data_IF_076068359842
#
_entry.id   IF_076068359842
#
_cell.length_a   1.000
_cell.length_b   1.000
_cell.length_c   1.000
_cell.angle_alpha   90.00
_cell.angle_beta   90.00
_cell.angle_gamma   90.00
#
_symmetry.space_group_name_H-M   'P 1'
#
loop_
_entity.id
_entity.type
_entity.pdbx_description
1 polymer ?
#
# COMPACT_ATOMS: atom_id res chain seq x y z
N UNK A 1 14.59 -33.90 -7.37
CA UNK A 1 13.12 -33.24 -6.78
C UNK A 1 12.98 -31.72 -7.08
N UNK A 2 11.81 -31.76 -7.17
CA UNK A 2 11.65 -30.27 -7.43
C UNK A 2 11.72 -29.23 -6.77
N UNK A 3 11.93 -28.18 -6.25
CA UNK A 3 12.08 -26.76 -5.45
C UNK A 3 10.33 -26.53 -5.43
N UNK A 4 10.24 -26.37 -3.92
CA UNK A 4 8.91 -25.54 -3.95
C UNK A 4 8.94 -24.19 -4.34
N UNK A 5 8.35 -23.50 -5.55
CA UNK A 5 7.93 -22.46 -5.98
C UNK A 5 6.63 -21.76 -5.28
N UNK A 6 7.16 -20.34 -4.60
CA UNK A 6 6.06 -19.69 -3.78
C UNK A 6 5.08 -19.02 -4.92
N UNK A 7 3.90 -18.97 -4.40
CA UNK A 7 2.58 -18.30 -5.39
C UNK A 7 3.37 -16.95 -5.93
N UNK A 8 2.19 -16.39 -6.57
CA UNK A 8 2.80 -15.02 -7.37
C UNK A 8 1.90 -14.57 -6.13
N UNK A 9 1.09 -14.59 -5.68
CA UNK A 9 0.05 -13.92 -4.58
C UNK A 9 1.25 -13.68 -3.66
N UNK A 10 2.16 -14.75 -2.62
CA UNK A 10 3.17 -14.54 -2.15
C UNK A 10 4.40 -14.26 -2.39
N UNK A 11 4.39 -14.06 -3.38
CA UNK A 11 6.05 -13.38 -4.09
C UNK A 11 5.44 -12.03 -4.29
N UNK A 12 4.05 -11.22 -4.41
CA UNK A 12 3.89 -9.70 -4.01
C UNK A 12 3.43 -9.34 -2.66
N UNK A 13 2.89 -10.32 -2.35
CA UNK A 13 2.42 -9.91 -1.00
C UNK A 13 3.82 -9.25 -0.54
N UNK A 14 4.73 -10.72 -0.58
CA UNK A 14 6.13 -10.43 0.00
C UNK A 14 6.80 -9.17 -0.46
N UNK A 15 7.11 -8.66 -1.47
CA UNK A 15 7.22 -7.22 -2.08
C UNK A 15 6.47 -6.00 -1.39
N UNK A 16 5.45 -6.55 -0.76
CA UNK A 16 4.81 -4.98 0.13
C UNK A 16 5.12 -5.25 1.20
N UNK A 17 5.46 -6.33 1.90
CA UNK A 17 6.05 -6.68 3.24
C UNK A 17 7.46 -6.02 3.21
N UNK A 18 8.41 -6.49 2.16
CA UNK A 18 10.02 -6.09 2.27
C UNK A 18 10.08 -4.51 2.13
N UNK A 19 9.14 -3.67 1.52
CA UNK A 19 8.96 -2.69 1.37
C UNK A 19 8.24 -1.65 2.56
N UNK A 20 7.42 -2.23 3.27
CA UNK A 20 7.23 -1.95 4.83
C UNK A 20 8.36 -1.44 5.68
N UNK A 21 9.54 -2.10 5.30
CA UNK A 21 10.77 -2.21 6.23
C UNK A 21 11.35 -0.65 5.96
N UNK A 22 11.18 -0.16 4.65
CA UNK A 22 11.77 1.23 4.50
C UNK A 22 10.88 2.02 4.93
N UNK A 23 10.39 1.73 5.94
CA UNK A 23 8.90 2.97 6.22
C UNK A 23 10.12 3.41 7.77
N UNK A 24 9.93 5.17 8.14
CA UNK A 24 10.31 5.41 9.17
C UNK A 24 9.44 5.14 10.29
N UNK A 25 8.14 5.61 10.46
CA UNK A 25 7.28 5.12 10.73
C UNK A 25 7.47 4.43 12.51
N UNK A 26 7.80 4.49 13.74
CA UNK A 26 8.19 3.78 14.87
C UNK A 26 7.04 3.01 15.13
N UNK A 27 6.30 3.39 15.05
CA UNK A 27 4.58 2.62 15.33
C UNK A 27 4.10 1.68 13.94
N UNK A 28 4.06 2.06 13.55
CA UNK A 28 3.46 0.96 12.12
C UNK A 28 4.50 1.35 10.92
N UNK A 29 4.52 0.28 9.95
CA UNK A 29 5.31 -0.06 9.38
C UNK A 29 4.48 -0.33 8.20
N UNK A 30 3.63 0.02 6.77
CA UNK A 30 3.17 -0.47 6.04
C UNK A 30 3.90 -0.52 4.10
N UNK A 31 3.83 -1.43 3.65
CA UNK A 31 4.05 -1.43 2.69
C UNK A 31 3.02 -1.71 1.80
N UNK A 32 3.18 -1.19 0.20
CA UNK A 32 2.06 -1.75 -1.09
C UNK A 32 2.66 -2.14 -2.52
N UNK A 33 2.37 -2.98 -3.07
CA UNK A 33 3.16 -3.54 -4.09
C UNK A 33 1.93 -3.24 -5.43
N UNK A 34 1.71 -2.70 -6.56
CA UNK A 34 0.80 -3.11 -7.54
C UNK A 34 1.27 -3.46 -8.25
N UNK A 35 0.54 -4.69 -9.09
CA UNK A 35 0.83 -5.18 -10.14
C UNK A 35 0.10 -5.59 -11.13
N UNK A 36 0.16 -5.38 -12.40
CA UNK A 36 -0.69 -5.66 -13.59
C UNK A 36 -0.81 -6.88 -14.05
N UNK A 37 -1.77 -7.01 -15.16
CA UNK A 37 -2.72 -8.23 -14.85
C UNK A 37 -1.76 -9.24 -15.68
N UNK A 38 -0.86 -8.91 -15.84
CA UNK A 38 0.57 -10.21 -16.67
C UNK A 38 1.17 -10.20 -15.77
N UNK A 39 1.36 -9.74 -14.34
CA UNK A 39 2.25 -10.30 -13.07
C UNK A 39 3.50 -8.85 -13.23
N UNK A 40 3.46 -8.21 -13.79
CA UNK A 40 4.52 -6.73 -13.30
C UNK A 40 3.97 -6.33 -12.51
N UNK A 41 5.46 -5.98 -11.84
CA UNK A 41 5.42 -4.59 -10.55
C UNK A 41 5.65 -3.54 -11.30
N UNK A 42 4.04 -2.37 -11.19
CA UNK A 42 4.37 -1.22 -11.35
C UNK A 42 4.43 -0.14 -10.55
N UNK A 43 4.05 -0.94 -9.45
CA UNK A 43 4.26 0.63 -8.39
C UNK A 43 4.77 -0.24 -7.18
N UNK A 44 5.62 0.44 -6.26
CA UNK A 44 5.54 -0.33 -4.55
C UNK A 44 5.83 1.28 -4.12
N UNK A 45 5.22 0.96 -2.76
CA UNK A 45 5.39 2.31 -1.84
C UNK A 45 5.19 1.78 -0.47
N UNK A 46 5.67 2.60 0.60
CA UNK A 46 5.86 2.40 1.78
C UNK A 46 5.27 3.92 2.83
N UNK A 47 4.59 3.84 4.03
CA UNK A 47 4.31 4.59 4.63
C UNK A 47 5.16 5.73 4.75
N UNK A 48 5.18 7.28 4.65
CA UNK A 48 6.45 8.01 4.83
C UNK A 48 6.08 9.36 5.42
N UNK A 49 7.26 10.43 5.58
CA UNK A 49 6.91 12.09 5.40
C UNK A 49 6.98 12.22 3.60
N UNK A 50 6.15 13.38 3.12
CA UNK A 50 6.26 13.83 2.03
C UNK A 50 8.49 14.44 1.98
N UNK A 51 8.42 14.12 0.40
CA UNK A 51 9.03 14.90 -0.13
C UNK A 51 9.85 15.72 0.62
N UNK A 52 11.33 16.43 1.05
CA UNK A 52 11.98 17.26 1.91
C UNK A 52 11.30 18.02 2.86
N UNK A 53 10.38 16.43 3.75
CA UNK A 53 10.39 16.70 4.82
C UNK A 53 11.45 15.56 6.11
N UNK A 54 11.84 16.65 7.05
CA UNK A 54 13.12 16.07 7.80
C UNK A 54 12.39 15.25 8.96
N UNK A 55 12.19 13.42 9.07
CA UNK A 55 11.38 12.75 9.73
C UNK A 55 11.33 13.12 11.48
N UNK A 56 12.99 13.86 11.55
CA UNK A 56 12.72 14.40 12.92
C UNK A 56 12.13 15.65 13.30
N UNK A 57 11.94 16.36 12.35
CA UNK A 57 10.90 17.53 12.47
C UNK A 57 9.58 17.76 12.49
N UNK A 58 9.12 16.05 12.34
CA UNK A 58 7.50 16.45 12.15
C UNK A 58 7.24 14.74 13.34
N UNK A 59 5.81 15.34 13.70
CA UNK A 59 5.30 14.12 15.07
C UNK A 59 5.14 12.94 14.11
N UNK A 60 5.85 11.62 14.51
CA UNK A 60 4.93 10.35 14.69
C UNK A 60 3.95 9.76 15.46
N UNK A 61 3.76 10.40 16.10
CA UNK A 61 2.98 10.21 17.43
C UNK A 61 1.52 9.79 16.77
N UNK A 62 0.68 9.03 17.64
CA UNK A 62 -0.78 8.15 16.26
C UNK A 62 -1.57 9.15 17.64
N UNK A 63 -1.32 9.24 18.86
CA UNK A 63 -2.63 9.89 19.50
C UNK A 63 -1.89 10.66 20.74
N UNK A 64 -0.97 11.61 20.67
CA UNK A 64 -0.71 12.81 21.50
C UNK A 64 -1.63 14.56 21.24
N UNK A 65 -1.77 14.96 21.88
CA UNK A 65 -2.10 16.29 21.67
C UNK A 65 -2.95 16.55 20.60
N UNK A 66 -2.88 17.79 20.48
CA UNK A 66 -3.71 18.31 18.92
C UNK A 66 -3.35 17.20 17.60
N UNK A 67 -4.20 17.00 16.80
CA UNK A 67 -4.32 16.52 15.97
C UNK A 67 -2.81 16.97 15.04
N UNK A 68 -2.61 18.05 14.59
CA UNK A 68 -1.18 18.53 14.52
C UNK A 68 -0.14 18.17 14.87
N UNK A 69 -0.39 17.59 16.16
CA UNK A 69 0.68 16.99 16.63
C UNK A 69 1.15 15.53 16.40
N UNK A 70 0.10 15.33 15.57
CA UNK A 70 0.50 13.47 15.39
C UNK A 70 1.11 13.56 14.12
N UNK A 71 1.16 12.06 13.48
CA UNK A 71 1.98 11.99 12.16
C UNK A 71 0.78 12.22 10.90
N UNK A 72 -1.12 11.92 11.35
CA UNK A 72 -1.66 11.83 10.32
C UNK A 72 -1.94 12.94 9.26
N UNK A 73 -1.91 14.23 9.61
CA UNK A 73 -1.76 15.36 8.70
C UNK A 73 -0.72 15.15 7.77
N UNK A 74 0.53 14.83 8.22
CA UNK A 74 1.84 14.68 7.51
C UNK A 74 2.13 13.71 6.29
N UNK A 75 1.79 12.38 7.24
CA UNK A 75 2.16 10.98 6.58
C UNK A 75 1.58 10.56 5.56
N UNK A 76 1.86 10.09 4.17
CA UNK A 76 1.51 9.51 2.73
C UNK A 76 1.73 8.07 3.47
N UNK A 77 0.18 7.51 2.69
CA UNK A 77 0.38 5.99 3.04
C UNK A 77 0.64 5.42 2.50
N UNK A 78 1.09 4.10 2.14
CA UNK A 78 1.95 3.28 1.58
C UNK A 78 1.03 3.14 0.21
N UNK A 79 -0.05 2.73 -0.08
CA UNK A 79 -0.94 2.59 -1.12
C UNK A 79 -0.74 3.98 -2.15
N UNK A 80 -0.90 5.02 -1.56
CA UNK A 80 -0.63 6.40 -2.33
C UNK A 80 0.33 6.30 -2.97
N UNK A 81 1.60 6.27 -1.79
CA UNK A 81 2.73 6.31 -2.11
C UNK A 81 3.48 5.59 -3.18
N UNK A 82 2.57 4.06 -3.24
CA UNK A 82 2.81 3.09 -4.65
C UNK A 82 1.82 3.66 -6.09
N UNK A 83 0.66 4.13 -5.50
CA UNK A 83 0.06 4.61 -7.17
C UNK A 83 0.48 6.03 -7.93
N UNK A 84 1.59 6.40 -6.57
CA UNK A 84 1.97 8.04 -7.65
C UNK A 84 3.45 7.67 -7.97
N UNK A 85 4.41 6.99 -7.53
CA UNK A 85 5.28 6.19 -8.09
C UNK A 85 5.07 5.00 -9.10
N UNK A 86 3.92 4.67 -9.30
CA UNK A 86 3.60 3.96 -10.76
C UNK A 86 4.30 4.58 -11.65
N UNK A 87 4.54 3.36 -12.95
CA UNK A 87 5.46 3.88 -13.55
C UNK A 87 4.29 3.80 -15.27
N UNK A 88 2.98 3.10 -15.07
CA UNK A 88 2.42 2.51 -16.09
C UNK A 88 0.64 3.05 -15.52
N UNK A 89 -0.21 2.48 -16.46
CA UNK A 89 -1.57 2.72 -15.92
C UNK A 89 -2.23 1.65 -15.19
N UNK A 90 -2.83 2.34 -14.06
CA UNK A 90 -3.35 1.32 -13.30
C UNK A 90 -4.54 0.43 -13.46
N UNK A 91 -5.33 0.81 -14.69
CA UNK A 91 -6.50 0.22 -14.69
C UNK A 91 -5.84 -1.31 -15.15
N UNK A 92 -7.44 -2.13 -14.42
CA UNK A 92 -7.03 -3.54 -13.95
C UNK A 92 -6.15 -3.87 -13.27
N UNK A 93 -5.46 -3.20 -12.81
CA UNK A 93 -4.23 -4.22 -11.82
C UNK A 93 -4.60 -4.44 -10.33
N UNK A 94 -3.74 -4.85 -9.92
CA UNK A 94 -4.14 -5.62 -8.25
C UNK A 94 -3.07 -5.00 -7.22
N UNK A 95 -3.28 -4.43 -6.74
CA UNK A 95 -2.50 -3.68 -5.40
C UNK A 95 -2.69 -5.03 -3.91
N UNK A 96 -1.03 -5.01 -3.62
CA UNK A 96 -1.20 -5.91 -2.76
C UNK A 96 -0.98 -5.08 -1.69
N UNK A 97 -1.31 -5.36 0.14
CA UNK A 97 -0.83 -4.01 0.83
C UNK A 97 -0.83 -4.94 2.48
N UNK A 98 0.54 -4.44 3.15
CA UNK A 98 0.61 -5.67 4.04
C UNK A 98 -0.01 -5.34 5.43
N UNK A 99 -1.25 -4.49 5.30
CA UNK A 99 -2.27 -3.51 6.73
C UNK A 99 -4.01 -3.36 5.10
N UNK A 100 -4.75 -3.40 5.92
CA UNK A 100 -6.19 -3.08 5.96
C UNK A 100 -5.97 -1.76 5.27
N UNK A 101 -5.81 -1.24 3.77
CA UNK A 101 -6.16 0.08 3.57
C UNK A 101 -7.27 0.82 4.08
N UNK A 102 -6.98 2.03 4.96
CA UNK A 102 -8.04 3.15 5.31
C UNK A 102 -8.88 3.44 4.15
N UNK A 103 -10.17 4.10 4.63
CA UNK A 103 -10.96 4.36 3.72
C UNK A 103 -10.48 5.64 2.48
N UNK A 104 -9.84 6.41 2.65
CA UNK A 104 -8.90 7.59 2.26
C UNK A 104 -8.39 6.69 1.10
N UNK A 105 -7.49 5.66 1.05
CA UNK A 105 -6.50 4.85 0.52
C UNK A 105 -7.17 4.28 -0.35
N UNK A 106 -8.68 3.47 0.04
CA UNK A 106 -9.47 3.11 -1.10
C UNK A 106 -10.09 3.86 -2.33
N UNK A 107 -10.50 5.18 -2.15
CA UNK A 107 -10.43 6.40 -2.65
C UNK A 107 -9.80 5.90 -3.48
N UNK A 108 -8.53 6.24 -3.24
CA UNK A 108 -7.19 6.54 -4.64
C UNK A 108 -7.19 5.69 -5.16
N UNK A 109 -7.34 4.23 -4.66
CA UNK A 109 -7.36 2.68 -5.27
C UNK A 109 -8.46 2.36 -6.07
N UNK A 110 -9.48 2.96 -5.67
CA UNK A 110 -10.83 2.90 -6.60
C UNK A 110 -10.81 3.79 -7.83
N UNK A 111 -10.20 5.06 -7.30
CA UNK A 111 -10.27 5.81 -8.45
C UNK A 111 -9.22 5.61 -9.53
N UNK A 112 -7.70 5.01 -9.18
CA UNK A 112 -6.90 5.32 -10.47
C UNK A 112 -6.93 3.85 -11.13
N UNK A 113 -8.01 2.87 -10.77
CA UNK A 113 -8.38 1.81 -11.57
C UNK A 113 -8.43 0.57 -11.65
N UNK A 114 -8.24 0.41 -10.19
CA UNK A 114 -7.62 -1.08 -9.52
C UNK A 114 -8.38 -1.67 -9.65
N UNK A 115 -8.22 -2.99 -9.86
CA UNK A 115 -9.46 -4.22 -10.11
C UNK A 115 -9.66 -4.54 -8.30
N UNK A 116 -8.49 -5.03 -8.36
CA UNK A 116 -8.48 -5.64 -6.41
C UNK A 116 -8.03 -5.35 -5.68
N UNK A 117 -7.85 -5.36 -4.24
CA UNK A 117 -7.14 -5.33 -2.64
C UNK A 117 -7.26 -6.16 -2.29
N UNK A 118 -5.59 -6.68 -2.64
CA UNK A 118 -5.11 -8.31 -1.59
C UNK A 118 -4.67 -7.45 -0.24
N UNK A 119 -5.17 -7.95 0.88
CA UNK A 119 -4.38 -7.14 2.10
C UNK A 119 -3.50 -8.44 2.99
N UNK A 120 -3.25 -8.82 3.73
CA UNK A 120 -2.63 -9.25 4.89
C UNK A 120 -3.68 -9.37 5.97
N UNK A 121 -4.66 -10.10 6.36
CA UNK A 121 -4.94 -10.45 7.51
C UNK A 121 -4.90 -11.34 8.38
N UNK A 122 -5.20 -11.18 9.64
CA UNK A 122 -4.28 -12.30 10.78
C UNK A 122 -3.48 -13.09 10.09
N UNK A 123 -2.11 -13.01 10.90
CA UNK A 123 -1.15 -13.96 10.60
C UNK A 123 -1.19 -14.60 9.65
N UNK A 124 -0.60 -13.81 7.89
CA UNK A 124 -0.23 -14.18 7.36
C UNK A 124 -1.34 -14.63 6.23
N UNK A 125 -2.64 -14.77 6.52
CA UNK A 125 -3.72 -15.00 5.89
C UNK A 125 -4.10 -13.42 5.05
N UNK A 126 -4.15 -14.26 3.75
CA UNK A 126 -4.34 -12.93 2.41
C UNK A 126 -6.18 -13.11 2.24
N UNK A 127 -6.63 -12.07 2.52
CA UNK A 127 -7.77 -11.23 1.87
C UNK A 127 -8.29 -10.59 0.50
N UNK A 128 -8.72 -10.22 -0.35
CA UNK A 128 -9.56 -10.18 -1.63
C UNK A 128 -11.01 -9.46 -1.43
N UNK A 129 -10.42 -8.12 -2.04
CA UNK A 129 -11.40 -7.14 -2.37
C UNK A 129 -11.40 -7.24 -3.82
N UNK A 130 -12.63 -7.77 -4.35
CA UNK A 130 -12.55 -7.28 -5.45
C UNK A 130 -13.46 -5.75 -5.61
N UNK A 131 -13.34 -5.21 -6.63
CA UNK A 131 -13.59 -3.71 -7.27
C UNK A 131 -14.08 -3.84 -8.20
N UNK A 132 -15.33 -3.51 -8.10
CA UNK A 132 -16.80 -3.50 -9.51
C UNK A 132 -16.61 -2.47 -9.93
N UNK A 133 -16.31 -2.37 -11.22
CA UNK A 133 -16.30 -1.15 -12.02
C UNK A 133 -17.61 -0.75 -11.84
N UNK A 134 -17.91 0.74 -11.72
CA UNK A 134 -19.15 1.09 -11.30
C UNK A 134 -19.81 1.23 -13.08
N UNK A 135 -20.76 1.06 -12.76
CA UNK A 135 -21.81 1.36 -14.42
C UNK A 135 -21.74 2.83 -14.80
N UNK A 136 -21.20 3.15 -15.65
CA UNK A 136 -21.48 4.23 -16.25
C UNK A 136 -22.45 4.79 -16.76
N UNK A 137 -23.26 5.85 -16.57
CA UNK A 137 -24.73 6.13 -17.43
C UNK A 137 -24.29 6.17 -18.48
#
# INVERSE_FOLDING_TARGET
>A
MSKKIISWQQYFMGVAKLSAYRSKDPNTQVGACIVSPENKIVGVGYNGLPWGCEDDQFPWAAREGDLYDTKYPYVVHAELNAILNSISHLQGCTIYVSLFPCHECVKAIIQSGIKEIIYEDDKYNLSLIHISEPTRP
#
